data_IF_246335850624
#
_entry.id   IF_246335850624
#
_cell.length_a   1.000
_cell.length_b   1.000
_cell.length_c   1.000
_cell.angle_alpha   90.00
_cell.angle_beta   90.00
_cell.angle_gamma   90.00
#
_symmetry.space_group_name_H-M   'P 1'
#
loop_
_entity.id
_entity.type
_entity.pdbx_description
1 polymer ?
#
# COMPACT_ATOMS: atom_id res chain seq x y z
N UNK A 1 -22.52 -73.31 -25.85
CA UNK A 1 -22.51 -72.08 -25.03
C UNK A 1 -20.83 -71.46 -24.86
N UNK A 2 -20.35 -70.58 -25.38
CA UNK A 2 -19.25 -70.19 -25.59
C UNK A 2 -19.23 -68.90 -24.36
N UNK A 3 -18.63 -69.45 -23.02
CA UNK A 3 -18.59 -68.58 -21.87
C UNK A 3 -17.64 -66.96 -22.33
N UNK A 4 -18.36 -66.57 -22.29
CA UNK A 4 -17.75 -64.76 -22.66
C UNK A 4 -16.86 -64.69 -21.66
N UNK A 5 -15.42 -64.92 -21.90
CA UNK A 5 -14.51 -64.76 -21.04
C UNK A 5 -14.09 -63.36 -21.12
N UNK A 6 -14.97 -62.54 -19.91
CA UNK A 6 -15.12 -61.32 -19.86
C UNK A 6 -13.36 -60.82 -19.72
N UNK A 7 -12.93 -60.11 -20.52
CA UNK A 7 -11.36 -59.88 -20.27
C UNK A 7 -11.34 -58.79 -19.09
N UNK A 8 -11.01 -59.54 -18.24
CA UNK A 8 -10.52 -58.97 -17.21
C UNK A 8 -9.56 -57.78 -16.80
N UNK A 9 -9.07 -57.90 -17.89
CA UNK A 9 -7.79 -56.20 -18.19
C UNK A 9 -8.48 -55.05 -18.88
N UNK A 10 -10.18 -55.72 -19.17
CA UNK A 10 -11.22 -54.38 -19.81
C UNK A 10 -11.18 -53.36 -19.27
N UNK A 11 -11.38 -53.61 -17.98
CA UNK A 11 -11.63 -52.41 -16.90
C UNK A 11 -10.37 -51.28 -16.81
N UNK A 12 -9.43 -51.75 -16.85
CA UNK A 12 -8.11 -51.06 -16.59
C UNK A 12 -7.79 -50.52 -17.48
N UNK A 13 -7.78 -51.37 -18.89
CA UNK A 13 -7.26 -50.71 -19.92
C UNK A 13 -8.51 -49.17 -20.21
N UNK A 14 -9.81 -49.35 -19.74
CA UNK A 14 -10.70 -48.41 -20.37
C UNK A 14 -10.40 -47.00 -19.58
N UNK A 15 -10.63 -47.72 -18.12
CA UNK A 15 -9.89 -46.31 -16.57
C UNK A 15 -9.11 -45.59 -17.42
N UNK A 16 -7.37 -46.38 -18.19
CA UNK A 16 -6.14 -45.60 -18.16
C UNK A 16 -6.88 -44.35 -19.43
N UNK A 17 -7.62 -44.67 -20.50
CA UNK A 17 -8.31 -43.90 -21.26
C UNK A 17 -9.50 -42.92 -20.43
N UNK A 18 -9.94 -42.64 -19.06
CA UNK A 18 -10.13 -41.82 -18.51
C UNK A 18 -11.89 -42.22 -18.61
N UNK A 19 -12.22 -43.58 -18.86
CA UNK A 19 -13.54 -43.82 -18.84
C UNK A 19 -13.27 -44.89 -17.93
N UNK A 20 -14.22 -44.26 -16.48
CA UNK A 20 -14.25 -45.66 -15.91
C UNK A 20 -15.50 -46.18 -15.51
N UNK A 21 -15.30 -47.70 -15.44
CA UNK A 21 -16.49 -48.62 -15.11
C UNK A 21 -17.29 -48.37 -13.97
N UNK A 22 -18.16 -49.13 -13.66
CA UNK A 22 -18.93 -48.94 -12.57
C UNK A 22 -17.95 -49.47 -11.23
N UNK A 23 -18.07 -48.49 -9.39
CA UNK A 23 -16.88 -48.84 -8.54
C UNK A 23 -17.75 -49.17 -7.92
N UNK A 24 -17.81 -50.52 -7.31
CA UNK A 24 -18.45 -51.19 -5.90
C UNK A 24 -17.33 -51.55 -5.08
N UNK A 25 -17.68 -51.36 -3.86
CA UNK A 25 -16.57 -52.26 -2.74
C UNK A 25 -16.86 -53.94 -2.81
N UNK A 26 -15.65 -54.06 -2.56
CA UNK A 26 -15.96 -55.80 -2.46
C UNK A 26 -15.73 -56.31 -3.83
N UNK A 27 -15.99 -55.37 -5.38
CA UNK A 27 -15.76 -56.09 -6.43
C UNK A 27 -14.21 -55.66 -7.04
N UNK A 28 -12.93 -55.69 -6.72
CA UNK A 28 -11.89 -55.25 -7.43
C UNK A 28 -11.48 -55.72 -8.60
N UNK A 29 -10.86 -54.75 -9.31
CA UNK A 29 -10.73 -54.80 -11.19
C UNK A 29 -9.37 -55.64 -11.34
N UNK A 30 -8.62 -56.13 -11.88
CA UNK A 30 -7.81 -56.87 -12.38
C UNK A 30 -6.98 -55.72 -12.99
N UNK A 31 -5.63 -54.78 -12.73
CA UNK A 31 -5.03 -53.91 -13.13
C UNK A 31 -3.58 -53.93 -12.61
N UNK A 32 -3.16 -52.36 -13.06
CA UNK A 32 -2.22 -51.46 -11.79
C UNK A 32 -3.06 -50.05 -11.47
N UNK A 33 -2.66 -49.13 -10.49
CA UNK A 33 -2.94 -48.35 -9.84
C UNK A 33 -1.44 -47.70 -9.23
N UNK A 34 -2.41 -46.72 -8.82
CA UNK A 34 -1.40 -45.74 -7.39
C UNK A 34 -2.80 -45.35 -6.42
N UNK A 35 -2.23 -45.18 -5.01
CA UNK A 35 -3.00 -44.76 -3.66
C UNK A 35 -1.51 -43.81 -3.23
N UNK A 36 -2.38 -43.15 -2.12
CA UNK A 36 -1.68 -42.17 -1.46
C UNK A 36 -2.58 -41.86 -0.29
N UNK A 37 -1.71 -41.77 1.50
CA UNK A 37 -2.31 -41.29 2.30
C UNK A 37 -2.18 -39.78 2.14
N UNK A 38 -3.25 -38.84 2.81
CA UNK A 38 -3.02 -37.27 2.81
C UNK A 38 -1.44 -36.75 2.87
N UNK A 39 -0.94 -35.87 1.72
CA UNK A 39 0.35 -35.60 2.08
C UNK A 39 1.84 -36.52 2.27
N UNK A 40 1.08 -37.73 1.57
CA UNK A 40 2.53 -39.19 1.35
C UNK A 40 2.55 -39.14 0.26
N UNK A 41 3.36 -39.82 -0.35
CA UNK A 41 3.94 -40.09 -1.54
C UNK A 41 3.18 -41.70 -1.82
N UNK A 42 3.06 -41.36 -3.64
CA UNK A 42 2.54 -42.34 -4.10
C UNK A 42 2.99 -43.58 -4.24
N UNK A 43 2.04 -44.60 -3.88
CA UNK A 43 2.75 -45.68 -3.71
C UNK A 43 1.72 -46.81 -4.60
N UNK A 44 2.90 -47.96 -5.10
CA UNK A 44 1.84 -48.44 -6.65
C UNK A 44 1.24 -49.27 -6.17
N UNK A 45 0.09 -50.25 -6.43
CA UNK A 45 -0.68 -50.95 -6.58
C UNK A 45 -0.95 -52.16 -7.42
N UNK A 46 -0.76 -53.03 -7.23
CA UNK A 46 -1.15 -54.01 -8.43
C UNK A 46 -2.06 -55.30 -7.82
N UNK A 47 -3.02 -55.19 -8.68
CA UNK A 47 -4.25 -56.05 -8.44
C UNK A 47 -4.63 -57.33 -9.50
N UNK A 48 -4.56 -58.20 -8.85
CA UNK A 48 -4.37 -59.82 -9.68
C UNK A 48 -5.50 -60.55 -9.36
N UNK A 49 -6.05 -61.72 -10.65
CA UNK A 49 -6.72 -62.68 -10.06
C UNK A 49 -6.62 -63.89 -10.08
N UNK A 50 -6.01 -64.93 -9.43
CA UNK A 50 -4.98 -66.07 -9.82
C UNK A 50 -5.85 -67.11 -8.50
N UNK A 51 -5.72 -68.49 -9.06
CA UNK A 51 -6.37 -69.33 -8.64
C UNK A 51 -7.55 -69.07 -7.88
N UNK A 52 -8.48 -68.59 -8.40
CA UNK A 52 -10.08 -68.20 -8.15
C UNK A 52 -10.07 -67.32 -7.10
N UNK A 53 -9.01 -66.48 -6.74
CA UNK A 53 -9.02 -65.73 -5.58
C UNK A 53 -8.28 -63.72 -5.97
N UNK A 54 -8.58 -63.43 -5.89
CA UNK A 54 -8.34 -61.59 -5.93
C UNK A 54 -6.65 -61.57 -4.64
N UNK A 55 -5.96 -61.01 -5.51
CA UNK A 55 -4.49 -60.73 -5.02
C UNK A 55 -4.18 -59.04 -4.56
N UNK A 56 -3.76 -58.65 -4.04
CA UNK A 56 -3.38 -56.94 -4.18
C UNK A 56 -2.30 -57.28 -3.85
N UNK A 57 -0.99 -55.98 -3.81
CA UNK A 57 0.10 -55.95 -3.66
C UNK A 57 -0.17 -54.20 -3.41
N UNK A 58 0.52 -53.47 -2.39
CA UNK A 58 0.67 -52.37 -2.39
C UNK A 58 2.55 -51.89 -1.99
N UNK A 59 3.05 -51.37 -2.91
CA UNK A 59 4.70 -51.24 -2.51
C UNK A 59 4.81 -52.63 -2.68
N UNK A 60 5.84 -53.19 -1.90
CA UNK A 60 5.83 -54.73 -1.66
C UNK A 60 5.16 -55.88 -0.67
N UNK A 61 4.26 -54.59 -0.58
CA UNK A 61 3.26 -55.45 0.56
C UNK A 61 1.59 -55.72 0.44
N UNK A 62 1.46 -57.28 0.54
CA UNK A 62 0.50 -57.99 0.37
C UNK A 62 -0.53 -57.48 1.35
N UNK A 63 -1.63 -56.79 0.50
CA UNK A 63 -2.92 -56.64 1.04
C UNK A 63 -4.05 -57.19 0.33
N UNK A 64 -5.59 -57.20 1.19
CA UNK A 64 -6.64 -57.59 0.76
C UNK A 64 -6.78 -56.43 -0.17
N UNK A 65 -7.78 -56.83 -1.60
CA UNK A 65 -8.17 -56.24 -2.85
C UNK A 65 -9.02 -55.68 -2.97
N UNK A 66 -9.96 -56.17 -2.19
CA UNK A 66 -11.41 -55.45 -1.59
C UNK A 66 -11.46 -53.89 -0.85
N UNK A 67 -9.81 -53.96 0.02
CA UNK A 67 -9.71 -53.10 1.36
C UNK A 67 -8.80 -52.12 0.60
N UNK A 68 -8.10 -52.28 -0.84
CA UNK A 68 -7.25 -51.35 -1.54
C UNK A 68 -7.92 -50.65 -2.65
N UNK A 69 -9.60 -51.46 -3.10
CA UNK A 69 -9.75 -51.60 -4.48
C UNK A 69 -10.23 -49.90 -4.56
N UNK A 70 -10.87 -49.48 -3.31
CA UNK A 70 -11.79 -48.16 -3.17
C UNK A 70 -10.92 -46.82 -3.15
N UNK A 71 -9.71 -46.92 -2.70
CA UNK A 71 -8.51 -46.43 -2.83
C UNK A 71 -7.93 -46.24 -3.83
N UNK A 72 -7.66 -46.94 -4.86
CA UNK A 72 -6.78 -46.64 -5.73
C UNK A 72 -7.30 -47.31 -7.38
N UNK A 73 -8.56 -46.96 -7.36
CA UNK A 73 -9.36 -47.22 -8.59
C UNK A 73 -9.65 -46.18 -9.26
N UNK A 74 -9.79 -44.71 -9.00
CA UNK A 74 -9.48 -43.69 -9.36
C UNK A 74 -8.62 -43.61 -10.00
N UNK A 75 -7.51 -43.87 -10.24
CA UNK A 75 -6.16 -43.77 -10.47
C UNK A 75 -4.91 -44.99 -10.75
N UNK A 76 -5.34 -45.25 -11.79
CA UNK A 76 -5.27 -46.51 -13.30
C UNK A 76 -3.51 -45.64 -13.45
N UNK A 77 -2.43 -46.79 -13.44
CA UNK A 77 -1.32 -46.68 -14.43
C UNK A 77 -0.66 -47.34 -15.45
N UNK A 78 -0.03 -46.80 -16.32
CA UNK A 78 0.56 -47.83 -17.11
C UNK A 78 1.16 -49.23 -15.85
N UNK A 79 0.99 -50.29 -16.88
CA UNK A 79 2.73 -51.10 -15.97
C UNK A 79 3.78 -50.84 -16.27
N UNK A 80 4.42 -50.13 -17.31
CA UNK A 80 6.11 -48.71 -17.04
C UNK A 80 5.63 -48.44 -16.14
N UNK A 81 4.86 -47.62 -15.67
CA UNK A 81 4.57 -46.69 -14.59
C UNK A 81 4.41 -47.74 -13.24
N UNK A 82 3.83 -48.36 -13.30
CA UNK A 82 3.74 -49.48 -12.04
C UNK A 82 5.30 -49.52 -11.40
N UNK A 83 6.14 -50.79 -12.75
CA UNK A 83 7.57 -50.83 -12.51
C UNK A 83 8.33 -50.16 -12.25
N UNK A 84 8.21 -48.84 -13.09
CA UNK A 84 9.41 -48.13 -12.71
C UNK A 84 9.06 -47.58 -10.99
N UNK A 85 7.65 -47.75 -10.74
CA UNK A 85 7.40 -47.31 -9.11
C UNK A 85 8.09 -48.46 -8.32
N UNK A 86 7.63 -49.55 -8.66
CA UNK A 86 8.52 -50.97 -7.71
C UNK A 86 10.02 -50.59 -7.62
N UNK A 87 10.69 -50.55 -8.72
CA UNK A 87 12.28 -49.96 -8.53
C UNK A 87 12.77 -48.99 -7.92
N UNK A 88 11.79 -48.18 -7.63
CA UNK A 88 12.41 -47.43 -6.84
C UNK A 88 12.34 -45.31 -7.80
N UNK A 89 12.18 -45.85 -9.31
CA UNK A 89 12.05 -44.95 -10.22
C UNK A 89 10.97 -43.56 -9.83
N UNK A 90 10.10 -43.69 -9.31
CA UNK A 90 9.00 -42.99 -8.68
C UNK A 90 7.99 -42.43 -9.87
N UNK A 91 7.39 -41.46 -9.89
CA UNK A 91 6.50 -40.77 -10.74
C UNK A 91 6.39 -39.69 -12.18
N UNK A 92 6.63 -39.86 -12.97
CA UNK A 92 6.71 -38.93 -14.05
C UNK A 92 6.12 -37.70 -14.15
N UNK A 93 4.98 -37.69 -13.44
CA UNK A 93 4.01 -36.59 -13.02
C UNK A 93 4.47 -35.85 -11.70
N UNK A 94 5.06 -36.56 -10.98
CA UNK A 94 5.14 -35.67 -9.90
C UNK A 94 7.31 -35.55 -9.92
N UNK A 95 7.45 -34.57 -8.88
CA UNK A 95 8.80 -33.93 -8.73
C UNK A 95 9.11 -34.94 -7.65
N UNK A 96 10.47 -34.81 -8.01
CA UNK A 96 11.17 -35.60 -6.95
C UNK A 96 11.27 -35.65 -5.72
N UNK A 97 10.50 -36.23 -4.76
CA UNK A 97 10.55 -36.07 -3.60
C UNK A 97 12.11 -36.05 -3.08
N UNK A 98 12.40 -34.42 -2.06
CA UNK A 98 13.40 -34.35 -1.06
C UNK A 98 13.38 -35.56 -0.49
N UNK A 99 13.44 -36.73 -0.34
CA UNK A 99 14.28 -37.31 0.68
C UNK A 99 14.92 -36.76 2.20
N UNK A 100 14.04 -35.65 2.91
CA UNK A 100 14.89 -34.99 3.72
C UNK A 100 14.42 -35.73 5.06
N UNK A 101 14.40 -37.19 5.47
CA UNK A 101 14.43 -37.57 6.62
C UNK A 101 15.28 -37.49 7.88
N UNK A 102 16.99 -36.35 7.56
CA UNK A 102 17.53 -35.79 8.41
C UNK A 102 17.03 -34.18 8.50
N UNK A 103 15.89 -34.16 9.00
CA UNK A 103 15.65 -32.20 9.24
C UNK A 103 15.88 -32.66 11.04
N UNK A 104 16.78 -31.62 10.99
CA UNK A 104 17.27 -31.45 12.23
C UNK A 104 16.15 -31.49 13.29
N UNK A 105 15.60 -31.63 14.34
CA UNK A 105 14.63 -31.57 15.18
C UNK A 105 14.38 -30.38 15.80
N UNK A 106 15.79 -29.90 15.88
CA UNK A 106 15.65 -28.56 16.84
C UNK A 106 16.14 -27.29 15.89
N UNK A 107 15.74 -27.39 15.27
CA UNK A 107 15.40 -25.92 14.44
C UNK A 107 14.28 -25.17 14.70
N UNK A 108 14.25 -24.04 14.96
CA UNK A 108 13.35 -23.08 15.09
C UNK A 108 12.44 -23.02 14.00
N UNK A 109 11.00 -22.89 13.91
CA UNK A 109 10.09 -22.66 12.51
C UNK A 109 10.60 -21.74 11.50
N UNK A 110 11.07 -20.58 11.71
CA UNK A 110 11.92 -20.03 10.86
C UNK A 110 12.61 -20.71 10.11
N UNK A 111 13.64 -21.18 10.64
CA UNK A 111 14.74 -22.28 10.20
C UNK A 111 14.60 -23.23 9.47
N UNK A 112 13.40 -24.05 9.86
CA UNK A 112 12.83 -25.11 9.27
C UNK A 112 12.07 -24.86 7.96
N UNK A 113 11.21 -23.26 8.07
CA UNK A 113 10.58 -22.99 6.40
C UNK A 113 11.85 -22.73 5.68
N UNK A 114 12.86 -21.96 6.25
CA UNK A 114 13.94 -21.48 4.85
C UNK A 114 14.66 -22.71 4.13
N UNK A 115 14.93 -23.90 5.16
CA UNK A 115 15.64 -25.27 4.59
C UNK A 115 14.46 -26.25 3.74
N UNK A 116 13.23 -26.24 4.00
CA UNK A 116 11.66 -26.52 3.32
C UNK A 116 12.17 -25.46 2.00
N UNK A 117 11.68 -24.31 1.88
CA UNK A 117 12.37 -23.33 0.51
C UNK A 117 13.47 -23.56 -0.51
N UNK A 118 14.91 -23.73 0.40
CA UNK A 118 15.74 -23.86 -0.15
C UNK A 118 15.79 -25.08 -1.44
N UNK A 119 15.21 -26.15 -0.50
CA UNK A 119 15.15 -27.80 -0.87
C UNK A 119 14.15 -27.46 -2.11
N UNK A 120 12.87 -26.75 -2.42
CA UNK A 120 11.47 -26.64 -3.37
C UNK A 120 12.19 -25.62 -4.67
N UNK A 121 13.30 -24.98 -3.79
CA UNK A 121 13.67 -24.01 -4.68
C UNK A 121 14.22 -24.12 -5.72
N UNK A 122 15.39 -24.83 -5.06
CA UNK A 122 16.91 -25.73 -6.35
C UNK A 122 15.82 -26.59 -7.45
N UNK A 123 15.34 -27.26 -6.70
CA UNK A 123 13.94 -28.39 -7.75
C UNK A 123 13.64 -27.09 -9.07
N UNK A 124 12.95 -26.50 -8.72
CA UNK A 124 12.15 -26.25 -9.45
C UNK A 124 12.73 -24.95 -10.31
N UNK A 125 13.66 -24.78 -9.70
CA UNK A 125 14.83 -23.52 -10.78
C UNK A 125 16.06 -24.12 -11.55
N UNK A 126 15.76 -25.80 -11.02
CA UNK A 126 16.36 -26.78 -12.23
C UNK A 126 15.57 -26.86 -12.96
N UNK A 127 14.07 -27.03 -12.64
CA UNK A 127 13.18 -27.38 -14.07
C UNK A 127 12.70 -26.20 -14.69
N UNK A 128 13.13 -25.36 -14.32
CA UNK A 128 12.36 -23.66 -15.39
C UNK A 128 13.58 -23.56 -16.02
N UNK A 129 14.72 -24.51 -15.76
CA UNK A 129 15.57 -24.21 -17.57
C UNK A 129 15.26 -25.19 -18.38
N UNK A 130 14.28 -25.87 -18.65
CA UNK A 130 13.91 -26.18 -20.22
C UNK A 130 12.30 -25.87 -19.98
N UNK A 131 11.95 -25.31 -21.44
CA UNK A 131 10.45 -25.22 -22.13
C UNK A 131 9.92 -26.60 -21.81
N UNK A 132 8.64 -26.39 -20.75
CA UNK A 132 7.50 -27.51 -20.60
C UNK A 132 6.68 -28.12 -22.29
N UNK A 133 7.22 -29.11 -22.65
CA UNK A 133 6.50 -29.61 -23.63
C UNK A 133 5.51 -30.88 -23.46
N UNK A 134 5.27 -31.54 -22.57
CA UNK A 134 4.25 -32.24 -22.27
C UNK A 134 3.63 -32.26 -20.92
N UNK A 135 2.71 -33.07 -21.10
CA UNK A 135 1.53 -32.65 -19.55
C UNK A 135 2.30 -33.11 -18.58
N UNK A 136 2.89 -34.20 -18.16
CA UNK A 136 3.55 -34.95 -17.04
C UNK A 136 4.50 -33.54 -16.74
N UNK A 137 4.96 -32.76 -16.91
CA UNK A 137 5.70 -31.48 -17.28
C UNK A 137 4.96 -30.13 -16.22
N UNK A 138 3.70 -30.02 -17.21
CA UNK A 138 3.13 -29.04 -16.58
C UNK A 138 2.35 -29.17 -15.51
N UNK A 139 1.87 -30.95 -15.03
CA UNK A 139 1.76 -31.42 -13.62
C UNK A 139 2.52 -31.08 -12.72
N UNK A 140 3.66 -31.20 -13.40
CA UNK A 140 4.99 -31.20 -11.71
C UNK A 140 5.18 -29.74 -11.45
N UNK A 141 5.08 -29.09 -12.49
CA UNK A 141 5.14 -27.18 -12.48
C UNK A 141 3.92 -26.76 -11.61
N UNK A 142 2.75 -27.54 -11.48
CA UNK A 142 1.54 -27.00 -10.92
C UNK A 142 1.96 -27.61 -9.45
N UNK A 143 2.59 -29.13 -9.27
CA UNK A 143 2.56 -29.33 -8.23
C UNK A 143 3.91 -28.07 -6.88
N UNK A 144 4.96 -28.34 -7.86
CA UNK A 144 6.09 -26.77 -7.14
C UNK A 144 5.01 -25.75 -6.75
N UNK A 145 4.22 -25.18 -7.77
CA UNK A 145 3.75 -23.74 -7.67
C UNK A 145 3.12 -23.85 -6.00
N UNK A 146 2.29 -25.39 -6.03
CA UNK A 146 1.23 -25.43 -4.82
C UNK A 146 2.46 -25.27 -3.28
N UNK A 147 3.56 -26.33 -3.78
CA UNK A 147 4.58 -26.48 -2.31
C UNK A 147 4.53 -24.95 -2.00
N UNK A 148 5.63 -24.31 -3.22
CA UNK A 148 5.83 -22.90 -3.09
C UNK A 148 5.06 -21.48 -2.56
N UNK A 149 4.12 -21.58 -3.10
CA UNK A 149 3.07 -21.25 -2.61
C UNK A 149 2.02 -21.35 -1.02
N UNK A 150 2.70 -22.54 -0.87
CA UNK A 150 2.43 -23.06 0.55
C UNK A 150 3.29 -22.57 1.68
N UNK A 151 4.24 -22.85 1.71
CA UNK A 151 5.63 -22.47 1.95
C UNK A 151 5.55 -20.32 2.27
N UNK A 152 5.09 -19.71 1.51
CA UNK A 152 5.05 -18.39 1.35
C UNK A 152 3.88 -17.82 2.46
N UNK A 153 2.83 -19.14 2.29
CA UNK A 153 1.88 -18.98 3.40
C UNK A 153 1.98 -19.02 4.80
N UNK A 154 2.61 -20.25 4.53
CA UNK A 154 3.36 -20.31 6.16
C UNK A 154 3.97 -19.38 6.65
N UNK A 155 4.82 -18.67 6.02
CA UNK A 155 5.99 -17.68 6.37
C UNK A 155 5.03 -16.30 6.50
N UNK A 156 4.04 -16.18 6.16
CA UNK A 156 3.11 -14.57 6.15
C UNK A 156 2.35 -15.50 7.54
N UNK A 157 1.96 -16.47 8.12
CA UNK A 157 1.19 -16.74 9.20
C UNK A 157 2.19 -16.89 10.50
N UNK A 158 3.69 -17.34 10.41
CA UNK A 158 4.14 -16.83 11.50
C UNK A 158 4.92 -15.63 11.73
N UNK A 159 5.12 -14.79 10.53
CA UNK A 159 5.71 -13.26 10.31
C UNK A 159 4.53 -12.46 11.32
N UNK A 160 2.96 -13.03 10.78
CA UNK A 160 1.70 -12.39 11.87
C UNK A 160 1.88 -12.70 13.20
N UNK A 161 2.17 -14.13 13.44
CA UNK A 161 2.43 -14.07 14.97
C UNK A 161 3.11 -13.44 15.90
N UNK A 162 4.59 -13.84 15.11
CA UNK A 162 6.03 -12.63 15.83
C UNK A 162 5.88 -11.51 15.94
N UNK A 163 4.98 -10.47 14.71
CA UNK A 163 4.61 -9.10 14.84
C UNK A 163 3.96 -8.95 15.45
N UNK A 164 2.65 -9.66 15.79
CA UNK A 164 1.55 -9.37 16.29
C UNK A 164 1.65 -8.48 17.96
N UNK A 165 2.46 -9.17 18.93
CA UNK A 165 2.86 -8.84 19.86
C UNK A 165 3.70 -7.29 20.37
N UNK A 166 4.09 -7.09 18.97
CA UNK A 166 4.72 -6.01 18.91
C UNK A 166 4.13 -5.00 18.45
N UNK A 167 2.67 -5.08 17.75
CA UNK A 167 2.20 -4.30 17.15
C UNK A 167 1.12 -3.94 18.30
N UNK A 168 0.65 -4.67 18.95
CA UNK A 168 -0.23 -3.90 20.00
C UNK A 168 0.50 -3.90 21.21
N UNK A 169 1.42 -3.95 21.30
CA UNK A 169 2.07 -2.58 22.35
C UNK A 169 2.53 -1.60 21.83
N UNK A 170 2.64 -2.05 20.60
CA UNK A 170 3.00 -0.44 19.76
C UNK A 170 1.52 0.12 19.92
N UNK A 171 0.10 0.06 19.53
CA UNK A 171 -0.99 0.31 20.12
C UNK A 171 -1.75 0.58 21.35
N UNK A 172 -0.59 -0.04 22.57
CA UNK A 172 -1.19 0.00 23.82
C UNK A 172 -0.45 1.68 23.96
N UNK A 173 0.84 2.24 23.79
CA UNK A 173 1.45 3.04 23.75
C UNK A 173 0.95 4.25 22.89
N UNK A 174 0.51 3.77 21.75
CA UNK A 174 -0.65 5.25 20.91
C UNK A 174 -1.34 5.86 21.68
N UNK A 175 -2.34 4.73 22.17
CA UNK A 175 -3.33 4.90 23.11
C UNK A 175 -2.89 5.35 24.24
N UNK A 176 -2.67 5.28 25.27
CA UNK A 176 -2.10 5.66 26.51
C UNK A 176 -1.41 7.12 26.15
N UNK A 177 -1.23 7.60 24.83
CA UNK A 177 -0.70 8.81 24.47
C UNK A 177 -1.37 9.59 24.29
N UNK A 178 -2.19 9.18 23.28
CA UNK A 178 -3.39 9.66 22.35
C UNK A 178 -4.11 11.21 23.08
N UNK A 179 -5.27 11.29 24.21
CA UNK A 179 -5.22 11.72 24.91
C UNK A 179 -4.89 13.29 25.18
N UNK A 180 -3.67 12.74 25.82
CA UNK A 180 -3.01 13.84 26.74
C UNK A 180 -1.87 14.27 25.24
N UNK A 181 -1.34 13.73 24.23
CA UNK A 181 -1.49 14.52 22.89
C UNK A 181 -2.32 15.73 22.10
N UNK A 182 -3.35 14.81 22.45
CA UNK A 182 -5.01 16.06 21.46
C UNK A 182 -5.45 16.64 22.39
N UNK A 183 -6.26 16.47 23.52
CA UNK A 183 -6.87 17.12 24.24
C UNK A 183 -6.11 18.24 24.04
N UNK A 184 -4.67 18.86 24.64
CA UNK A 184 -4.14 20.25 25.60
C UNK A 184 -3.86 20.79 24.26
N UNK A 185 -3.70 20.38 23.23
CA UNK A 185 -3.84 20.70 21.83
C UNK A 185 -4.81 21.44 20.93
N UNK A 186 -5.80 20.43 21.26
CA UNK A 186 -7.13 20.96 20.96
C UNK A 186 -8.00 21.98 22.18
N UNK A 187 -7.56 21.78 23.31
CA UNK A 187 -8.21 22.96 24.41
C UNK A 187 -7.12 24.40 23.28
N UNK A 188 -5.69 24.30 23.67
CA UNK A 188 -4.75 25.82 23.23
C UNK A 188 -5.26 26.30 21.96
N UNK A 189 -5.64 25.18 20.81
CA UNK A 189 -6.30 26.39 19.74
C UNK A 189 -7.92 26.86 19.93
N UNK A 190 -8.40 26.02 21.47
CA UNK A 190 -9.63 27.00 21.52
C UNK A 190 -9.69 28.22 21.96
N UNK A 191 -8.18 28.39 23.09
CA UNK A 191 -8.25 29.10 23.86
C UNK A 191 -7.86 30.32 23.19
N UNK A 192 -6.91 30.04 22.32
CA UNK A 192 -6.36 30.86 21.11
C UNK A 192 -7.58 31.64 20.38
N UNK A 193 -8.43 30.94 19.90
CA UNK A 193 -9.99 31.38 19.17
C UNK A 193 -10.92 31.93 20.00
N UNK A 194 -10.83 31.91 20.92
CA UNK A 194 -11.33 32.67 21.99
C UNK A 194 -11.50 34.18 22.49
N UNK A 195 -9.62 34.33 21.59
CA UNK A 195 -9.02 35.47 22.21
C UNK A 195 -9.01 36.14 20.62
N UNK A 196 -9.93 35.80 19.83
CA UNK A 196 -10.45 36.17 18.76
C UNK A 196 -10.73 37.03 18.25
N UNK A 197 -12.18 37.51 18.89
CA UNK A 197 -12.75 38.75 19.19
C UNK A 197 -12.07 39.69 20.05
N UNK A 198 -11.31 39.09 20.77
CA UNK A 198 -10.58 40.75 21.24
C UNK A 198 -9.33 41.20 20.62
N UNK A 199 -8.67 40.03 19.95
CA UNK A 199 -8.05 40.68 18.51
C UNK A 199 -7.68 41.04 17.69
N UNK A 200 -9.04 41.37 17.45
CA UNK A 200 -10.08 41.36 16.04
C UNK A 200 -10.30 43.37 16.52
N UNK A 201 -10.66 43.01 17.46
CA UNK A 201 -11.26 44.10 18.07
C UNK A 201 -9.72 45.48 18.55
N UNK A 202 -8.57 44.87 19.12
CA UNK A 202 -7.58 45.81 19.00
C UNK A 202 -6.86 45.88 17.83
N UNK A 203 -7.36 44.84 16.59
CA UNK A 203 -6.45 45.57 15.17
C UNK A 203 -7.98 46.13 14.72
N UNK A 204 -9.10 46.53 15.28
CA UNK A 204 -9.88 47.72 14.52
C UNK A 204 -9.50 49.02 15.35
N UNK A 205 -9.17 48.80 16.53
CA UNK A 205 -8.73 50.20 17.30
C UNK A 205 -7.14 51.14 16.80
N UNK A 206 -6.58 49.90 16.38
CA UNK A 206 -5.05 50.29 15.70
C UNK A 206 -5.33 50.54 14.30
N UNK A 207 -6.36 49.67 13.72
CA UNK A 207 -6.81 50.74 12.13
C UNK A 207 -7.36 51.80 12.26
N UNK A 208 -7.80 51.95 13.14
CA UNK A 208 -8.68 53.47 13.26
C UNK A 208 -7.84 54.30 14.01
N UNK A 209 -6.78 54.26 15.02
CA UNK A 209 -5.53 54.86 14.86
C UNK A 209 -4.68 55.59 14.37
N UNK A 210 -4.20 54.23 13.34
CA UNK A 210 -3.34 54.53 12.39
C UNK A 210 -4.18 55.30 10.98
N UNK A 211 -5.22 54.98 10.99
CA UNK A 211 -6.14 56.00 10.17
C UNK A 211 -6.06 57.62 10.53
N UNK A 212 -6.39 57.75 11.56
CA UNK A 212 -6.12 59.21 11.58
C UNK A 212 -4.76 59.83 11.80
N UNK A 213 -3.61 58.93 12.51
CA UNK A 213 -2.26 59.59 12.62
C UNK A 213 -1.47 59.72 10.74
N UNK A 214 -2.39 58.63 9.78
CA UNK A 214 -1.79 58.74 8.18
C UNK A 214 -2.63 60.09 7.81
N UNK A 215 -3.87 60.59 8.46
CA UNK A 215 -4.73 61.58 7.96
C UNK A 215 -4.02 63.39 8.47
N UNK A 216 -3.26 62.90 9.70
CA UNK A 216 -2.08 64.00 10.78
C UNK A 216 -1.30 64.23 9.63
N UNK A 217 -0.20 62.89 9.38
CA UNK A 217 0.64 62.83 8.59
C UNK A 217 0.77 63.43 7.51
N UNK A 218 -0.37 62.91 6.71
CA UNK A 218 -0.65 63.98 5.04
C UNK A 218 -0.82 65.22 5.35
N UNK A 219 -1.29 66.03 6.58
CA UNK A 219 -1.77 67.26 7.00
C UNK A 219 -0.12 67.85 7.14
N UNK A 220 0.44 67.15 7.57
CA UNK A 220 1.74 67.77 8.13
C UNK A 220 2.55 68.16 7.36
N UNK A 221 2.67 66.74 6.37
CA UNK A 221 3.36 66.84 4.91
C UNK A 221 2.90 67.86 4.13
N UNK A 222 2.08 67.90 4.00
CA UNK A 222 1.76 69.46 3.04
C UNK A 222 2.07 70.65 3.43
N UNK A 223 2.05 70.67 4.94
CA UNK A 223 2.27 72.32 5.26
C UNK A 223 3.80 72.24 5.55
N UNK A 224 4.93 70.97 5.24
CA UNK A 224 6.37 71.14 5.49
C UNK A 224 6.68 71.35 3.93
N UNK A 225 5.53 70.85 2.62
CA UNK A 225 6.08 71.04 1.71
C UNK A 225 5.64 72.79 1.30
N UNK A 226 4.25 72.83 2.10
CA UNK A 226 4.12 74.23 1.41
C UNK A 226 5.33 75.24 2.61
N UNK A 227 6.07 74.79 3.42
CA UNK A 227 6.94 75.35 3.98
C UNK A 227 8.64 75.52 3.16
N UNK A 228 8.78 74.37 2.96
CA UNK A 228 10.03 73.76 1.47
C UNK A 228 9.80 75.13 0.29
N UNK A 229 8.95 74.83 0.12
CA UNK A 229 8.36 76.33 -1.16
C UNK A 229 8.50 77.53 -0.64
N UNK A 230 7.72 77.88 0.26
CA UNK A 230 7.90 79.07 0.63
C UNK A 230 9.63 79.61 0.88
N UNK A 231 10.72 78.58 1.37
CA UNK A 231 11.77 78.79 1.76
C UNK A 231 12.19 78.98 0.54
N UNK A 232 12.72 77.70 -0.01
CA UNK A 232 12.96 77.95 -1.87
C UNK A 232 12.84 79.18 -2.65
N UNK A 233 11.26 79.99 -2.56
CA UNK A 233 11.04 80.66 -2.86
C UNK A 233 11.47 82.26 -2.20
N UNK A 234 11.78 81.84 -0.93
CA UNK A 234 12.37 83.22 -0.15
C UNK A 234 14.09 83.49 -0.72
N UNK A 235 13.98 82.59 -0.69
CA UNK A 235 16.14 81.87 -1.20
C UNK A 235 16.59 81.97 -2.34
N UNK A 236 15.38 82.03 -3.39
CA UNK A 236 15.43 82.70 -4.61
C UNK A 236 15.64 84.30 -5.15
N UNK A 237 14.18 84.55 -4.28
CA UNK A 237 14.59 86.47 -4.40
C UNK A 237 16.15 87.26 -4.65
N UNK A 238 17.10 86.80 -4.06
CA UNK A 238 18.36 87.29 -3.39
C UNK A 238 18.61 88.82 -3.19
N UNK A 239 17.85 89.23 -2.52
CA UNK A 239 17.99 90.69 -2.08
C UNK A 239 18.95 90.72 -0.55
N UNK A 240 19.86 91.14 -0.57
CA UNK A 240 21.13 91.33 0.62
C UNK A 240 20.77 92.34 1.81
N UNK A 241 19.75 92.95 1.70
CA UNK A 241 19.68 94.08 2.44
C UNK A 241 19.36 92.80 3.83
N UNK A 242 19.32 93.29 5.26
CA UNK A 242 19.41 92.63 6.52
C UNK A 242 17.94 92.23 6.98
N UNK A 243 16.63 92.87 6.47
CA UNK A 243 15.59 91.83 6.67
C UNK A 243 14.99 91.26 5.77
N UNK A 244 15.50 91.27 4.50
CA UNK A 244 15.50 90.06 3.54
C UNK A 244 16.29 88.55 4.10
N UNK A 245 17.64 88.81 4.99
CA UNK A 245 18.41 87.76 5.13
C UNK A 245 17.68 87.07 6.66
N UNK A 246 17.13 87.55 7.18
CA UNK A 246 16.28 87.84 8.39
C UNK A 246 14.85 86.80 7.66
N UNK A 247 14.17 87.08 7.02
CA UNK A 247 13.11 86.64 6.39
C UNK A 247 13.41 85.30 6.06
N UNK A 248 14.71 84.64 4.89
CA UNK A 248 14.74 83.52 4.44
C UNK A 248 15.54 82.95 5.67
N UNK A 249 15.98 83.33 6.81
CA UNK A 249 16.75 82.22 7.48
C UNK A 249 15.34 81.70 8.54
N UNK A 250 14.36 82.71 8.42
CA UNK A 250 13.07 82.52 9.24
C UNK A 250 12.60 81.26 8.86
N UNK A 251 12.10 81.22 7.12
CA UNK A 251 11.67 80.43 6.58
C UNK A 251 12.52 79.19 6.11
N UNK A 252 13.87 79.19 6.43
CA UNK A 252 14.58 77.72 6.70
C UNK A 252 14.26 77.27 7.96
N UNK A 253 14.21 78.20 9.23
CA UNK A 253 14.47 77.50 10.42
C UNK A 253 12.63 76.72 10.23
N UNK A 254 11.48 77.68 10.32
CA UNK A 254 10.46 77.08 9.57
C UNK A 254 10.23 75.87 9.15
N UNK A 255 10.81 75.65 7.88
CA UNK A 255 10.47 74.54 6.91
C UNK A 255 11.27 73.81 7.66
N UNK A 256 12.51 73.50 8.88
CA UNK A 256 12.99 71.91 9.31
C UNK A 256 12.27 71.84 9.93
N UNK A 257 11.76 72.77 10.77
CA UNK A 257 10.44 72.38 12.26
C UNK A 257 9.38 71.35 12.02
N UNK A 258 8.55 71.91 10.83
CA UNK A 258 7.70 71.35 9.91
C UNK A 258 8.35 69.99 9.37
N UNK A 259 9.79 69.74 8.53
CA UNK A 259 10.69 68.96 8.02
C UNK A 259 10.34 67.41 9.39
N UNK A 260 10.77 68.45 10.69
CA UNK A 260 11.06 67.14 11.88
C UNK A 260 9.86 66.56 12.12
N UNK A 261 8.90 67.53 12.20
CA UNK A 261 7.24 67.51 12.08
C UNK A 261 6.72 66.37 11.98
N UNK A 262 7.06 66.66 10.24
CA UNK A 262 6.39 65.47 9.62
C UNK A 262 6.90 63.97 9.39
N UNK A 263 7.77 64.03 9.76
CA UNK A 263 8.74 63.07 10.14
C UNK A 263 8.82 61.96 11.62
N UNK A 264 8.36 63.12 12.19
CA UNK A 264 7.68 62.46 13.66
C UNK A 264 6.30 61.85 13.49
N UNK A 265 5.45 62.56 12.52
CA UNK A 265 4.16 61.95 12.64
C UNK A 265 4.22 60.88 11.50
N UNK A 266 5.02 60.74 10.60
CA UNK A 266 4.84 59.74 10.03
C UNK A 266 5.66 58.12 10.85
N UNK A 267 6.60 58.18 11.69
CA UNK A 267 7.06 57.63 12.67
C UNK A 267 5.71 56.73 13.89
N UNK A 268 4.98 57.85 13.96
CA UNK A 268 3.83 57.71 14.90
C UNK A 268 2.52 57.05 14.04
N UNK A 269 2.28 57.05 12.68
CA UNK A 269 1.55 56.44 11.68
C UNK A 269 1.73 54.85 11.51
N UNK A 270 3.20 54.57 12.03
CA UNK A 270 3.91 53.08 11.54
C UNK A 270 2.48 52.17 12.30
N UNK A 271 2.24 50.93 11.43
CA UNK A 271 1.59 49.83 11.96
C UNK A 271 1.92 49.08 12.76
N UNK A 272 1.49 49.24 14.08
CA UNK A 272 1.63 48.08 15.26
C UNK A 272 0.95 46.70 15.26
N UNK A 273 1.73 45.52 15.44
CA UNK A 273 0.32 44.17 15.29
C UNK A 273 -0.58 44.59 16.82
N UNK A 274 -1.37 44.13 16.44
CA UNK A 274 -2.22 43.69 17.62
C UNK A 274 -1.66 42.38 18.06
N UNK A 275 -1.69 42.68 19.34
CA UNK A 275 -1.64 41.20 20.30
C UNK A 275 -1.75 41.38 21.36
N UNK A 276 -1.97 40.13 21.82
CA UNK A 276 -2.40 40.09 23.45
C UNK A 276 -1.40 38.64 24.23
N UNK A 277 -1.38 38.90 25.80
CA UNK A 277 -0.82 37.83 26.51
C UNK A 277 0.91 38.62 27.19
N UNK A 278 1.55 37.78 28.13
CA UNK A 278 2.44 38.74 28.66
C UNK A 278 4.13 37.86 27.84
N UNK A 279 5.00 38.22 28.25
CA UNK A 279 6.16 38.10 27.55
C UNK A 279 6.67 36.38 27.89
N UNK A 280 6.60 35.94 26.02
CA UNK A 280 6.80 34.28 26.44
C UNK A 280 5.44 33.84 25.97
N UNK A 281 4.57 34.24 25.98
CA UNK A 281 2.91 34.28 25.84
C UNK A 281 2.19 34.83 24.72
N UNK A 282 2.81 35.67 24.08
CA UNK A 282 2.36 36.23 22.96
C UNK A 282 1.33 35.77 22.20
N UNK A 283 0.30 36.51 21.65
CA UNK A 283 -0.26 35.59 20.68
C UNK A 283 -1.00 36.58 19.58
N UNK A 284 -0.75 36.75 18.49
CA UNK A 284 -1.05 37.83 17.09
C UNK A 284 -1.62 37.35 16.27
N UNK A 285 -2.56 37.93 15.93
CA UNK A 285 -3.77 37.75 14.09
C UNK A 285 -2.78 37.26 13.23
N UNK A 286 -2.96 35.95 12.94
CA UNK A 286 -2.31 35.67 11.21
C UNK A 286 -3.31 35.06 10.13
N UNK A 287 -2.65 35.63 9.12
CA UNK A 287 -3.47 35.21 7.95
C UNK A 287 -3.32 33.60 7.50
N UNK A 288 -4.43 32.93 6.98
CA UNK A 288 -4.33 31.87 6.89
C UNK A 288 -4.64 32.41 5.47
N UNK A 289 -4.31 31.73 3.68
CA UNK A 289 -4.83 31.60 2.93
C UNK A 289 -4.99 30.24 2.18
N UNK A 290 -6.57 30.08 2.13
CA UNK A 290 -6.78 28.52 1.60
C UNK A 290 -7.63 28.82 0.58
N UNK A 291 -7.67 28.00 -0.18
CA UNK A 291 -8.22 27.53 -1.60
C UNK A 291 -10.12 27.48 -1.16
N UNK A 292 -11.02 27.96 -1.69
CA UNK A 292 -12.73 27.69 -1.68
C UNK A 292 -12.56 27.33 -3.33
N UNK A 293 -13.68 25.82 -2.85
CA UNK A 293 -13.41 25.41 -4.75
C UNK A 293 -15.03 26.36 -4.61
N UNK A 294 -15.06 27.15 -5.89
CA UNK A 294 -16.00 27.51 -6.15
C UNK A 294 -16.93 26.58 -7.53
N UNK A 295 -15.98 25.99 -8.40
CA UNK A 295 -16.83 25.23 -9.33
C UNK A 295 -15.76 24.03 -9.09
N UNK A 296 -16.45 23.05 -9.24
CA UNK A 296 -15.60 21.73 -8.81
C UNK A 296 -14.98 21.14 -10.42
N UNK A 297 -15.70 20.97 -11.25
CA UNK A 297 -15.52 20.43 -12.84
C UNK A 297 -14.32 21.60 -13.53
N UNK A 298 -14.28 22.65 -13.20
CA UNK A 298 -13.10 23.88 -13.68
C UNK A 298 -12.04 23.77 -13.06
N UNK A 299 -12.56 23.33 -11.85
CA UNK A 299 -11.09 23.53 -11.11
C UNK A 299 -10.37 21.66 -11.40
N UNK A 300 -11.21 20.43 -11.32
CA UNK A 300 -10.74 19.07 -11.81
C UNK A 300 -10.14 19.58 -13.10
N UNK A 301 -10.53 19.49 -14.17
CA UNK A 301 -9.94 20.42 -15.62
C UNK A 301 -9.05 20.96 -15.96
N UNK A 302 -8.80 21.58 -14.80
CA UNK A 302 -7.46 22.81 -15.07
C UNK A 302 -6.45 21.92 -14.38
N UNK A 303 -6.50 20.98 -13.26
CA UNK A 303 -5.67 20.22 -12.52
C UNK A 303 -5.31 18.60 -13.04
N UNK A 304 -6.32 17.81 -14.17
CA UNK A 304 -6.12 16.61 -14.98
C UNK A 304 -4.91 16.29 -14.97
N UNK A 305 -3.61 16.93 -15.61
CA UNK A 305 -2.66 17.01 -16.30
C UNK A 305 -1.50 16.54 -14.53
N UNK A 306 -1.73 16.92 -13.53
CA UNK A 306 -1.28 16.58 -12.74
C UNK A 306 -0.77 15.12 -12.15
N UNK A 307 0.25 14.47 -11.67
CA UNK A 307 0.34 12.75 -11.62
C UNK A 307 -0.36 12.73 -10.80
N UNK A 308 -0.64 13.48 -9.31
CA UNK A 308 -1.41 12.67 -8.54
C UNK A 308 -3.46 12.33 -9.07
N UNK A 309 -3.56 13.13 -9.70
CA UNK A 309 -4.98 12.98 -10.40
C UNK A 309 -4.75 11.48 -11.33
N UNK A 310 -3.76 11.68 -12.41
CA UNK A 310 -3.49 10.45 -13.46
C UNK A 310 -3.58 9.36 -12.47
N UNK A 311 -2.72 9.52 -11.57
CA UNK A 311 -2.08 7.92 -10.55
C UNK A 311 -3.96 7.60 -9.83
N UNK A 312 -4.99 8.64 -9.39
CA UNK A 312 -6.27 8.48 -8.74
C UNK A 312 -6.92 8.18 -10.09
N UNK A 313 -6.86 8.33 -10.89
CA UNK A 313 -7.39 7.80 -11.81
C UNK A 313 -7.70 6.61 -12.29
N UNK A 314 -6.20 6.26 -12.44
CA UNK A 314 -5.78 4.90 -12.81
C UNK A 314 -5.98 3.53 -12.01
N UNK A 315 -6.14 4.16 -10.90
CA UNK A 315 -6.44 3.41 -9.59
C UNK A 315 -7.99 2.72 -9.70
N UNK A 316 -8.63 3.94 -9.82
CA UNK A 316 -10.19 3.73 -9.65
C UNK A 316 -10.86 3.01 -10.88
N UNK A 317 -9.99 3.15 -11.92
CA UNK A 317 -9.82 2.84 -13.68
C UNK A 317 -9.54 1.10 -13.28
N UNK A 318 -8.60 0.50 -12.63
CA UNK A 318 -8.36 -0.93 -12.48
C UNK A 318 -9.08 -0.81 -11.26
N UNK A 319 -9.83 -0.78 -10.51
CA UNK A 319 -10.76 -0.91 -9.53
C UNK A 319 -12.09 -1.13 -10.40
N UNK A 320 -12.82 -0.25 -11.19
CA UNK A 320 -13.62 -0.46 -11.92
C UNK A 320 -13.68 -1.85 -12.83
N UNK A 321 -12.48 -2.04 -13.61
CA UNK A 321 -12.09 -3.05 -14.43
C UNK A 321 -12.51 -4.38 -13.64
N UNK A 322 -11.91 -4.53 -12.62
CA UNK A 322 -11.67 -5.71 -11.33
C UNK A 322 -13.66 -6.07 -11.28
N UNK A 323 -14.33 -5.19 -11.35
CA UNK A 323 -15.69 -5.66 -11.14
C UNK A 323 -16.45 -5.79 -12.15
N UNK A 324 -15.49 -5.63 -13.27
CA UNK A 324 -16.36 -5.86 -14.86
C UNK A 324 -17.41 -4.36 -14.88
N UNK A 325 -17.33 -3.49 -14.81
CA UNK A 325 -17.76 -2.27 -15.06
C UNK A 325 -17.16 -1.45 -15.62
N UNK A 326 -17.79 -1.07 -17.01
CA UNK A 326 -16.39 -0.48 -18.02
C UNK A 326 -16.93 1.16 -17.90
N UNK A 327 -16.43 2.00 -17.80
CA UNK A 327 -16.27 3.08 -16.71
C UNK A 327 -16.36 4.19 -18.80
N UNK A 328 -16.46 5.57 -19.06
CA UNK A 328 -16.48 6.06 -20.46
C UNK A 328 -15.32 6.31 -20.19
N UNK A 329 -14.62 6.20 -21.49
CA UNK A 329 -13.26 6.69 -21.39
C UNK A 329 -11.86 5.37 -21.39
N UNK A 330 -12.27 4.37 -20.41
CA UNK A 330 -11.90 3.02 -20.80
C UNK A 330 -12.35 2.04 -20.92
N UNK A 331 -11.07 0.73 -21.28
CA UNK A 331 -11.56 -0.71 -21.77
C UNK A 331 -10.74 -1.80 -20.87
N UNK A 332 -12.55 -2.56 -20.74
CA UNK A 332 -11.42 -3.62 -19.96
C UNK A 332 -10.67 -4.79 -21.05
N UNK A 333 -9.50 -5.07 -20.31
CA UNK A 333 -8.82 -5.97 -21.14
C UNK A 333 -8.79 -7.35 -20.43
N UNK A 334 -8.40 -8.45 -21.01
CA UNK A 334 -8.06 -9.60 -19.94
C UNK A 334 -7.08 -10.45 -20.52
N UNK A 335 -6.06 -10.94 -20.03
CA UNK A 335 -5.20 -11.97 -20.60
C UNK A 335 -5.06 -13.18 -19.17
N UNK A 336 -4.92 -13.69 -19.78
CA UNK A 336 -5.01 -15.37 -19.13
C UNK A 336 -3.67 -16.03 -18.53
N UNK A 337 -3.03 -15.73 -17.92
CA UNK A 337 -1.58 -16.50 -16.98
C UNK A 337 -1.95 -16.83 -16.34
N UNK A 338 -0.72 -17.99 -15.77
CA UNK A 338 -0.80 -18.80 -14.81
C UNK A 338 -0.93 -18.18 -13.61
N UNK A 339 -1.61 -18.42 -12.66
CA UNK A 339 -2.05 -18.07 -11.20
C UNK A 339 -1.22 -17.94 -10.15
#
# INVERSE_FOLDING_TARGET
>A
MAEAVTDIWSWWTNALTGNFGPIHDGDPQQGYYRTRFKDKPWEPVAIWFEDGKWHAMRGERQIDASDIWTWCCRNPITYEAYTKAIEGGGWDDEPETTFGDNKPTDLDPYQALLHEFAAEKEQAEAFMKKPITTQAEADRAAIWSKRLSTIAKKATDLHKVEKQPHLDGGRAVDDKWRGLKDEPDAISKQLKRHMDAFLQEQARKERERQAAARAEADRIQREADAARVAAEKAAAQNDNDAAAVAAQNNAIAEAERLAQQAAQAERDAQARNASAGRTGAKVSLRTFVFAEITDFDALLMALKDRPEIKEVVETLANRAAKSGVELAGMAIRSEQRAA
#
